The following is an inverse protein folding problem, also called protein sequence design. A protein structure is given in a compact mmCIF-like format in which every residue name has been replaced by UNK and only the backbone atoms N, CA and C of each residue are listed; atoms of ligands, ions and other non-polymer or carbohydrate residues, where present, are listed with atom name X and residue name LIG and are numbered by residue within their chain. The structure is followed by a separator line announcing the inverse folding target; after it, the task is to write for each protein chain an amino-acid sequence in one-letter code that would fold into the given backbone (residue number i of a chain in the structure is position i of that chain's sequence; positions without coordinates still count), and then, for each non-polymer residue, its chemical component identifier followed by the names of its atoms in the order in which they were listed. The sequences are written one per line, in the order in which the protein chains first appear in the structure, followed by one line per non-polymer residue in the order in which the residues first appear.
data_IF_994413855458
#
_entry.id   IF_994413855458
#
_cell.length_a   1.000
_cell.length_b   1.000
_cell.length_c   1.000
_cell.angle_alpha   90.00
_cell.angle_beta   90.00
_cell.angle_gamma   90.00
#
_symmetry.space_group_name_H-M   'P 1'
#
loop_
_entity.id
_entity.type
_entity.pdbx_description
1 polymer ?
#
# COMPACT_ATOMS: atom_id res chain seq x y z
N UNK A 1 6.28 5.25 -13.55
CA UNK A 1 6.52 3.86 -13.22
C UNK A 1 7.01 4.08 -11.79
N UNK A 2 6.87 3.22 -11.05
CA UNK A 2 7.86 3.57 -9.68
C UNK A 2 9.12 3.06 -9.69
N UNK A 3 9.78 4.01 -9.40
CA UNK A 3 11.61 3.94 -9.82
C UNK A 3 11.80 3.58 -8.29
N UNK A 4 12.63 2.64 -8.20
CA UNK A 4 13.64 2.14 -6.99
C UNK A 4 14.35 2.97 -6.63
N UNK A 5 15.46 3.34 -8.01
CA UNK A 5 16.50 4.27 -7.41
C UNK A 5 16.27 5.49 -7.37
N UNK A 6 15.07 6.31 -7.03
CA UNK A 6 14.76 7.22 -6.36
C UNK A 6 14.53 6.65 -4.75
N UNK A 7 13.94 5.64 -4.89
CA UNK A 7 13.44 5.50 -3.20
C UNK A 7 14.77 4.36 -2.42
N UNK A 8 15.64 4.29 -2.93
CA UNK A 8 17.17 3.74 -2.59
C UNK A 8 17.84 4.74 -1.96
N UNK A 9 17.75 6.00 -2.51
CA UNK A 9 18.70 7.51 -2.12
C UNK A 9 17.72 7.33 -0.36
N UNK A 10 16.78 6.75 0.09
CA UNK A 10 16.42 7.45 1.17
C UNK A 10 17.55 6.71 2.50
N UNK A 11 17.25 7.55 3.17
CA UNK A 11 18.43 7.27 4.59
C UNK A 11 17.01 6.52 5.87
N UNK A 12 16.18 6.80 5.33
CA UNK A 12 15.23 6.51 6.43
C UNK A 12 13.67 5.43 5.53
N UNK A 13 13.25 4.67 6.14
CA UNK A 13 12.21 4.11 5.69
C UNK A 13 11.05 4.05 7.42
N UNK A 14 9.87 5.22 7.28
CA UNK A 14 9.18 5.05 7.85
C UNK A 14 7.79 3.90 7.68
N UNK A 15 7.79 2.97 8.64
CA UNK A 15 6.22 2.67 8.00
C UNK A 15 4.81 2.97 9.26
N UNK A 16 3.79 3.41 8.76
CA UNK A 16 2.66 3.97 9.78
C UNK A 16 1.46 2.69 9.03
N UNK A 17 0.96 2.48 10.45
CA UNK A 17 -0.37 2.10 10.17
C UNK A 17 -1.66 2.92 9.64
N UNK A 18 -2.51 2.65 8.91
CA UNK A 18 -2.88 2.93 7.86
C UNK A 18 -2.60 4.29 7.22
N UNK A 19 -2.94 4.85 6.36
CA UNK A 19 -2.72 5.98 5.02
C UNK A 19 -1.92 7.15 5.82
N UNK A 20 -0.89 7.62 5.23
CA UNK A 20 -0.39 8.74 5.08
C UNK A 20 0.06 9.59 4.17
N UNK A 21 -1.19 9.44 3.19
CA UNK A 21 -0.93 10.39 2.29
C UNK A 21 -1.38 11.78 2.76
N UNK A 22 -1.92 11.94 3.30
CA UNK A 22 -2.80 13.39 4.17
C UNK A 22 -1.51 13.52 5.30
N UNK A 23 -0.56 14.55 5.02
CA UNK A 23 0.41 15.21 5.93
C UNK A 23 -0.42 15.23 7.28
N UNK A 24 -1.42 16.01 7.27
CA UNK A 24 -2.43 16.79 8.19
C UNK A 24 -2.77 15.13 9.08
N UNK A 25 -2.98 13.90 8.83
CA UNK A 25 -3.27 12.62 9.03
C UNK A 25 -2.16 11.83 10.07
N UNK A 26 -1.24 12.30 8.78
CA UNK A 26 -0.27 11.47 9.05
C UNK A 26 0.64 11.46 10.63
N UNK A 27 0.58 12.24 11.11
CA UNK A 27 1.13 12.65 12.86
C UNK A 27 0.18 11.99 13.58
N UNK A 28 -1.27 11.72 13.29
CA UNK A 28 -1.91 11.28 14.13
C UNK A 28 -1.68 9.21 14.14
N UNK A 29 -1.41 9.05 12.64
CA UNK A 29 -0.78 7.20 12.36
C UNK A 29 -0.23 6.94 13.76
N UNK A 30 0.11 6.02 14.16
CA UNK A 30 1.07 5.23 15.01
C UNK A 30 1.89 4.56 13.74
N UNK A 31 3.83 4.90 14.33
CA UNK A 31 4.48 4.29 14.10
C UNK A 31 4.47 2.72 14.15
N UNK A 32 4.68 1.82 13.31
CA UNK A 32 4.91 0.91 13.30
C UNK A 32 6.24 0.11 12.81
N UNK A 33 7.01 1.28 12.14
CA UNK A 33 8.57 0.30 12.01
C UNK A 33 9.77 1.75 11.25
N UNK A 34 10.70 1.46 11.71
CA UNK A 34 11.44 2.48 11.55
C UNK A 34 12.81 2.26 11.26
N UNK A 35 13.13 1.48 9.80
CA UNK A 35 14.01 1.32 9.18
C UNK A 35 15.18 2.34 8.70
N UNK A 36 16.69 1.84 9.08
CA UNK A 36 17.69 3.00 8.81
C UNK A 36 18.71 2.13 8.04
N UNK A 37 18.61 1.19 8.01
CA UNK A 37 19.95 -0.13 7.50
C UNK A 37 19.56 -0.02 5.68
N UNK A 38 20.77 0.42 5.21
CA UNK A 38 20.36 0.83 3.70
C UNK A 38 20.38 -0.24 2.48
N UNK A 39 20.58 -1.48 3.36
CA UNK A 39 20.42 -2.82 2.41
C UNK A 39 18.73 -2.85 2.32
N UNK A 40 18.51 -3.07 3.80
CA UNK A 40 17.03 -3.53 3.71
C UNK A 40 15.79 -2.17 2.95
N UNK A 41 16.43 -1.27 3.48
CA UNK A 41 15.78 0.06 2.00
C UNK A 41 15.86 -0.18 0.94
N UNK A 42 17.02 -1.07 0.35
CA UNK A 42 17.12 -1.06 -1.13
C UNK A 42 16.16 -2.32 -1.30
N UNK A 43 16.36 -3.28 -0.59
CA UNK A 43 15.25 -4.54 -0.80
C UNK A 43 14.29 -4.16 -0.83
N UNK A 44 13.41 -3.61 -0.26
CA UNK A 44 11.90 -2.93 0.28
C UNK A 44 11.50 -2.36 -1.09
N UNK A 45 12.39 -1.29 -1.23
CA UNK A 45 12.32 -0.55 -2.54
C UNK A 45 11.48 -1.33 -3.60
N UNK A 46 13.20 -2.36 -3.92
CA UNK A 46 12.25 -3.24 -5.34
C UNK A 46 11.50 -3.91 -4.84
N UNK A 47 10.97 -4.24 -4.06
CA UNK A 47 9.86 -4.75 -3.86
C UNK A 47 8.66 -4.08 -3.97
N UNK A 48 8.30 -3.07 -3.76
CA UNK A 48 7.40 -2.26 -3.51
C UNK A 48 7.16 -1.32 -5.22
N UNK A 49 8.72 -1.56 -5.54
CA UNK A 49 8.32 -0.97 -7.18
C UNK A 49 7.82 -2.11 -8.13
N UNK A 50 8.65 -3.53 -7.87
CA UNK A 50 8.16 -4.51 -8.52
C UNK A 50 6.37 -4.84 -8.84
N UNK A 51 6.08 -4.42 -9.83
CA UNK A 51 4.42 -3.85 -10.66
C UNK A 51 4.55 -4.95 -11.60
N UNK A 52 3.30 -5.12 -11.77
CA UNK A 52 3.17 -5.63 -12.79
C UNK A 52 2.62 -5.06 -14.33
N UNK A 53 3.95 -5.11 -15.41
CA UNK A 53 3.52 -4.49 -16.22
C UNK A 53 2.41 -4.11 -16.75
N UNK A 54 1.96 -2.63 -17.69
CA UNK A 54 0.76 -2.39 -18.55
C UNK A 54 -0.45 -2.52 -17.67
N UNK A 55 -0.46 -3.30 -16.15
CA UNK A 55 -1.41 -3.36 -15.46
C UNK A 55 -2.04 -1.64 -15.46
N UNK A 56 -3.13 -1.76 -15.69
CA UNK A 56 -4.65 -0.51 -15.26
C UNK A 56 -4.66 -0.85 -13.78
N UNK A 57 -4.21 0.28 -12.90
CA UNK A 57 -4.96 -0.02 -11.62
C UNK A 57 -6.58 0.23 -11.48
N UNK A 58 -7.14 -0.40 -10.39
CA UNK A 58 -8.26 -0.14 -10.00
C UNK A 58 -8.71 0.98 -9.00
N UNK A 59 -9.16 1.87 -8.87
CA UNK A 59 -9.30 3.10 -7.68
C UNK A 59 -9.95 1.74 -6.58
N UNK A 60 -9.39 1.65 -5.82
CA UNK A 60 -9.66 1.03 -4.28
C UNK A 60 -10.30 2.01 -3.62
N UNK A 61 -11.91 1.59 -3.12
CA UNK A 61 -12.32 2.87 -2.00
C UNK A 61 -11.96 2.35 -0.50
N UNK A 62 -10.69 1.33 -0.65
CA UNK A 62 -10.21 1.00 0.61
C UNK A 62 -8.83 2.03 1.27
N UNK A 63 -8.30 2.20 2.09
CA UNK A 63 -7.81 2.80 3.09
C UNK A 63 -6.23 2.16 3.00
N UNK A 64 -4.95 2.53 2.72
CA UNK A 64 -3.57 1.51 2.99
C UNK A 64 -4.12 1.02 4.27
N UNK A 65 -3.86 -0.83 4.37
CA UNK A 65 -3.12 -0.84 5.72
C UNK A 65 -1.83 -0.14 6.08
N UNK A 66 -1.50 -0.21 5.36
CA UNK A 66 0.11 0.60 6.08
C UNK A 66 0.71 1.26 4.88
N UNK A 67 1.27 2.62 5.38
CA UNK A 67 2.08 3.59 4.38
C UNK A 67 3.49 3.42 5.17
N UNK A 68 4.60 3.61 3.71
CA UNK A 68 6.19 3.48 3.58
C UNK A 68 6.41 4.60 3.13
N UNK A 69 6.93 5.37 4.16
CA UNK A 69 7.38 6.83 4.27
C UNK A 69 8.88 6.87 4.02
N UNK A 70 9.50 7.42 2.59
CA UNK A 70 10.74 7.10 2.43
C UNK A 70 11.09 8.29 2.43
N UNK A 71 12.70 8.64 3.76
CA UNK A 71 12.72 9.86 3.89
C UNK A 71 14.77 9.92 3.70
N UNK A 72 15.13 11.53 3.50
CA UNK A 72 16.71 11.31 2.69
C UNK A 72 16.55 12.52 4.16
N UNK A 73 17.30 12.55 4.94
CA UNK A 73 17.10 13.49 6.11
C UNK A 73 15.85 14.16 6.91
N UNK A 74 15.26 15.01 6.49
CA UNK A 74 13.99 15.67 6.95
C UNK A 74 13.02 15.72 5.44
N UNK A 75 13.19 15.60 4.66
CA UNK A 75 12.58 15.24 3.24
C UNK A 75 11.90 14.20 3.10
N UNK A 76 10.47 14.10 2.60
CA UNK A 76 9.68 12.94 2.55
C UNK A 76 10.43 13.05 0.42
N UNK A 77 10.49 11.60 0.46
CA UNK A 77 11.06 11.25 -0.93
C UNK A 77 9.51 10.96 -1.46
N UNK A 78 9.17 9.72 -1.00
CA UNK A 78 7.85 9.45 -1.24
C UNK A 78 7.23 8.45 -0.10
N UNK A 79 5.68 8.26 -0.88
CA UNK A 79 4.84 7.85 0.33
C UNK A 79 3.99 6.64 -0.60
N UNK A 80 3.95 5.34 -0.10
CA UNK A 80 3.54 4.29 -1.05
C UNK A 80 2.94 3.68 0.02
N UNK A 81 1.31 3.23 -0.24
CA UNK A 81 0.36 2.58 0.69
C UNK A 81 0.15 1.28 0.13
N UNK A 82 0.62 0.15 1.52
CA UNK A 82 -0.20 -1.21 1.04
C UNK A 82 -1.66 -1.38 0.58
N UNK A 83 -2.61 -2.18 -0.16
CA UNK A 83 -3.60 -2.30 -0.14
C UNK A 83 -4.07 -4.06 -0.46
N UNK A 84 -4.75 -4.26 0.42
CA UNK A 84 -5.15 -5.61 0.31
C UNK A 84 -3.96 -6.64 0.49
N UNK A 85 -3.71 -6.94 1.61
CA UNK A 85 -2.65 -7.71 2.13
C UNK A 85 -1.43 -8.09 1.22
N UNK A 86 -1.25 -6.60 1.00
CA UNK A 86 0.09 -6.55 0.13
C UNK A 86 0.07 -7.04 -1.45
N UNK A 87 -1.16 -6.75 -1.66
CA UNK A 87 -1.37 -7.20 -3.09
C UNK A 87 -1.59 -5.97 -4.27
N UNK A 88 -1.48 -4.72 -3.69
CA UNK A 88 -1.42 -3.53 -4.54
C UNK A 88 -0.60 -2.62 -3.45
N UNK A 89 0.06 -1.71 -4.16
CA UNK A 89 0.92 -0.51 -3.91
C UNK A 89 0.12 0.76 -4.44
N UNK A 90 -0.33 1.67 -3.72
CA UNK A 90 -0.92 3.03 -4.05
C UNK A 90 0.12 3.94 -3.86
N UNK A 91 0.23 4.80 -4.91
CA UNK A 91 1.26 6.25 -5.02
C UNK A 91 0.51 7.01 -5.10
N UNK A 92 0.59 8.22 -4.92
CA UNK A 92 0.04 9.54 -5.02
C UNK A 92 0.10 9.78 -6.69
N UNK A 93 0.66 9.40 -7.43
CA UNK A 93 0.80 10.12 -9.00
C UNK A 93 0.52 9.09 -10.24
N UNK A 94 0.35 7.74 -9.35
CA UNK A 94 -0.03 6.40 -10.06
C UNK A 94 -1.36 6.04 -9.85
N UNK A 95 -2.23 5.33 -10.52
CA UNK A 95 -3.06 4.41 -10.34
C UNK A 95 -2.73 3.57 -9.51
N UNK A 96 -3.82 2.43 -8.61
CA UNK A 96 -3.41 1.16 -7.51
C UNK A 96 -2.62 0.67 -8.28
N UNK A 97 -1.20 0.26 -8.09
CA UNK A 97 -0.62 -1.06 -9.13
C UNK A 97 -0.41 -2.64 -8.68
N UNK A 98 -0.62 -3.28 -8.75
CA UNK A 98 -0.29 -4.79 -8.77
C UNK A 98 1.01 -4.94 -8.65
N UNK A 99 1.59 -5.62 -7.57
CA UNK A 99 2.83 -6.35 -6.96
C UNK A 99 2.89 -7.76 -7.87
N UNK A 100 4.23 -7.82 -8.34
CA UNK A 100 4.83 -9.14 -8.86
C UNK A 100 4.55 -9.81 -7.67
N UNK A 101 5.13 -9.68 -6.38
CA UNK A 101 5.80 -10.56 -5.46
C UNK A 101 4.87 -10.12 -4.28
N UNK A 102 3.91 -10.04 -4.07
CA UNK A 102 2.96 -9.79 -2.65
C UNK A 102 3.58 -10.01 -1.30
N UNK A 103 3.49 -11.76 -1.51
CA UNK A 103 3.99 -12.03 -0.15
C UNK A 103 5.48 -12.29 0.09
N UNK A 104 6.69 -11.76 -0.56
CA UNK A 104 7.52 -11.44 -0.41
C UNK A 104 7.79 -9.91 0.42
N UNK A 105 6.61 -9.24 0.07
CA UNK A 105 6.56 -7.43 1.13
C UNK A 105 5.84 -8.31 2.20
N UNK A 106 5.25 -8.74 2.33
CA UNK A 106 4.79 -9.44 3.52
C UNK A 106 5.74 -10.31 4.57
N UNK A 107 6.62 -11.70 3.54
CA UNK A 107 7.19 -11.97 4.48
C UNK A 107 8.53 -11.27 5.55
N UNK A 108 9.01 -9.69 4.53
CA UNK A 108 9.39 -8.70 4.84
C UNK A 108 9.11 -7.86 5.66
N UNK A 109 7.27 -7.62 6.12
CA UNK A 109 6.70 -7.04 6.92
C UNK A 109 6.83 -7.49 8.13
N UNK A 110 6.69 -9.13 8.34
CA UNK A 110 6.92 -10.13 9.36
C UNK A 110 8.17 -10.41 10.26
N UNK A 111 8.65 -10.23 9.43
CA UNK A 111 9.85 -10.36 9.66
C UNK A 111 10.66 -9.20 10.70
N UNK A 112 10.36 -7.77 10.50
CA UNK A 112 10.36 -6.89 10.88
C UNK A 112 9.72 -6.77 12.15
N UNK A 113 8.65 -7.82 12.54
CA UNK A 113 7.94 -7.45 13.68
C UNK A 113 6.55 -6.67 13.31
N UNK A 114 5.76 -6.68 12.12
CA UNK A 114 4.63 -5.91 11.07
C UNK A 114 3.68 -6.71 11.19
N UNK A 115 2.94 -6.90 11.43
CA UNK A 115 1.89 -7.64 11.29
C UNK A 115 0.27 -6.79 10.63
N UNK A 116 0.28 -7.21 9.23
CA UNK A 116 -0.70 -6.23 8.74
C UNK A 116 -2.38 -7.34 9.20
N UNK A 117 -3.28 -6.22 9.20
CA UNK A 117 -4.61 -7.01 10.04
C UNK A 117 -5.17 -7.52 8.88
N UNK A 118 -5.48 -8.45 8.95
CA UNK A 118 -6.54 -9.26 8.71
C UNK A 118 -8.20 -8.93 8.78
N UNK A 119 -8.93 -8.40 7.87
CA UNK A 119 -10.11 -7.78 7.67
C UNK A 119 -10.73 -8.61 8.46
N UNK A 120 -11.74 -8.67 9.04
CA UNK A 120 -13.29 -9.47 9.17
C UNK A 120 -13.47 -9.75 7.48
N UNK A 121 -13.86 -11.00 7.20
CA UNK A 121 -14.11 -11.39 5.89
C UNK A 121 -14.52 -10.20 5.05
N UNK A 122 -14.06 -10.22 3.79
CA UNK A 122 -14.45 -9.34 2.71
C UNK A 122 -15.60 -8.41 2.67
N UNK A 123 -16.29 -7.40 2.61
CA UNK A 123 -17.14 -7.11 1.92
C UNK A 123 -16.95 -7.29 0.62
N UNK A 124 -17.92 -8.08 -0.04
CA UNK A 124 -17.90 -8.34 -1.32
C UNK A 124 -18.27 -6.95 -2.27
N UNK A 125 -17.73 -6.32 -3.36
CA UNK A 125 -18.28 -5.56 -3.78
C UNK A 125 -20.00 -5.67 -4.31
N UNK A 126 -20.38 -4.18 -3.71
CA UNK A 126 -21.78 -4.02 -4.08
C UNK A 126 -22.19 -4.41 -5.45
N UNK A 127 -22.81 -5.69 -5.86
CA UNK A 127 -23.49 -6.14 -7.18
C UNK A 127 -24.13 -5.66 -7.06
N UNK A 128 -24.58 -4.56 -7.61
CA UNK A 128 -26.07 -4.44 -7.71
C UNK A 128 -26.51 -5.40 -8.65
N UNK A 129 -27.64 -5.79 -7.51
CA UNK A 129 -28.64 -7.10 -7.98
C UNK A 129 -29.63 -5.95 -8.56
N UNK A 130 -29.85 -6.06 -9.38
CA UNK A 130 -30.95 -5.47 -10.70
C UNK A 130 -32.35 -6.22 -10.00
N UNK A 131 -33.13 -5.68 -8.90
CA UNK A 131 -34.07 -5.90 -8.28
C UNK A 131 -35.27 -6.28 -9.40
N UNK A 132 -35.27 -7.16 -9.44
CA UNK A 132 -36.69 -7.88 -10.29
C UNK A 132 -38.00 -7.28 -10.31
N UNK A 133 -38.21 -6.34 -10.21
CA UNK A 133 -39.67 -5.71 -9.92
C UNK A 133 -40.49 -6.86 -10.05
N UNK A 134 -41.78 -7.18 -9.28
CA UNK A 134 -42.93 -8.46 -9.35
C UNK A 134 -43.54 -7.63 -10.59
N UNK A 135 -43.67 -9.24 -11.12
CA UNK A 135 -44.71 -8.88 -12.54
C UNK A 135 -45.89 -8.56 -11.91
N UNK A 136 -46.35 -7.70 -12.68
CA UNK A 136 -47.89 -7.63 -12.34
C UNK A 136 -48.90 -8.27 -12.80
N UNK A 137 -49.52 -8.62 -12.17
CA UNK A 137 -50.34 -9.43 -12.65
C UNK A 137 -51.53 -8.64 -12.44
N UNK A 138 -51.83 -8.63 -14.01
CA UNK A 138 -53.76 -8.07 -14.13
C UNK A 138 -53.62 -8.64 -15.46
#
# INVERSE_FOLDING_TARGET
MLDPVMLQAASEVTVIDGAGYDPAHRQANARLLVERDSRRIAEIAELLCDTVPGATGMDWMEWPEVSFVFLSGRRVLRELGLLSRADHVRDAEYPDLPLCRPLAVDDWLRAAGVHLRHPPARREPAVDHPIRKPRDAV
#
